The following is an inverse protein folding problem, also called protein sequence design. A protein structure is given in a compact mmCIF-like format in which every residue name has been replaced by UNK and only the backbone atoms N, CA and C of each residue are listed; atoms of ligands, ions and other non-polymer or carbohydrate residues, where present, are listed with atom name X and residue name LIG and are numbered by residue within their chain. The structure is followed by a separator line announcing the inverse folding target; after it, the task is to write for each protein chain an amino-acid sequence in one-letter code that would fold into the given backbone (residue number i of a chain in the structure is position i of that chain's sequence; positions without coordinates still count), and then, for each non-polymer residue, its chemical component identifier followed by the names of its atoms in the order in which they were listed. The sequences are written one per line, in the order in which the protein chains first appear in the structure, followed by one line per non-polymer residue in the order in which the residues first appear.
data_IF_505397848449
#
_entry.id   IF_505397848449
#
_cell.length_a   1.000
_cell.length_b   1.000
_cell.length_c   1.000
_cell.angle_alpha   90.00
_cell.angle_beta   90.00
_cell.angle_gamma   90.00
#
_symmetry.space_group_name_H-M   'P 1'
#
loop_
_entity.id
_entity.type
_entity.pdbx_description
1 polymer ?
#
# COMPACT_ATOMS: atom_id res chain seq x y z
N UNK A 1 2.22 10.68 -8.88
CA UNK A 1 1.56 10.70 -7.61
C UNK A 1 2.33 9.29 -6.99
N UNK A 2 2.55 9.23 -5.46
CA UNK A 2 3.10 8.33 -4.86
C UNK A 2 2.41 7.46 -4.09
N UNK A 3 2.46 6.25 -4.43
CA UNK A 3 1.82 5.10 -3.20
C UNK A 3 2.62 4.03 -2.69
N UNK A 4 2.44 3.78 -1.80
CA UNK A 4 3.09 2.75 -0.88
C UNK A 4 2.13 1.86 0.06
N UNK A 5 2.88 0.87 -0.59
CA UNK A 5 1.79 -0.87 0.33
C UNK A 5 2.59 -0.61 1.29
N UNK A 6 1.65 -1.40 2.79
CA UNK A 6 2.60 -1.07 4.10
C UNK A 6 3.05 -3.23 3.84
N UNK A 7 4.02 -3.18 3.84
CA UNK A 7 4.48 -4.91 3.98
C UNK A 7 4.06 -5.48 5.39
N UNK A 8 4.76 -4.49 6.26
CA UNK A 8 4.40 -5.23 7.90
C UNK A 8 5.00 -3.73 8.62
N UNK A 9 4.18 -3.79 9.88
CA UNK A 9 4.65 -3.05 10.72
C UNK A 9 5.59 -3.69 11.77
N UNK A 10 6.38 -3.21 12.22
CA UNK A 10 7.68 -3.95 12.89
C UNK A 10 7.52 -2.06 14.44
N UNK A 11 7.35 -2.46 15.83
CA UNK A 11 7.49 -1.75 16.73
C UNK A 11 6.89 -0.31 15.93
N UNK A 12 7.80 0.36 16.21
CA UNK A 12 7.45 2.19 16.00
C UNK A 12 7.79 2.86 13.92
N UNK A 13 7.32 1.27 13.40
CA UNK A 13 7.61 2.14 11.72
C UNK A 13 6.95 1.16 11.27
N UNK A 14 6.98 1.21 10.24
CA UNK A 14 5.87 0.37 8.97
C UNK A 14 7.07 0.27 7.82
N UNK A 15 7.34 -0.92 7.42
CA UNK A 15 8.45 -0.98 6.27
C UNK A 15 7.12 -1.15 5.24
N UNK A 16 7.53 -0.37 4.03
CA UNK A 16 6.51 0.04 2.52
C UNK A 16 7.09 -0.13 1.50
N UNK A 17 6.49 -0.58 0.86
CA UNK A 17 7.09 -1.02 -0.88
C UNK A 17 6.47 0.50 -1.80
N UNK A 18 7.51 1.24 -2.09
CA UNK A 18 7.62 2.78 -2.75
C UNK A 18 7.01 2.35 -4.15
N UNK A 19 6.22 2.48 -4.98
CA UNK A 19 5.88 2.31 -6.12
C UNK A 19 6.93 1.09 -6.74
N UNK A 20 6.15 0.02 -6.18
CA UNK A 20 6.68 -1.05 -6.28
C UNK A 20 7.80 -1.59 -6.44
N UNK A 21 8.98 -0.68 -5.74
CA UNK A 21 10.51 -1.48 -6.21
C UNK A 21 11.36 -0.83 -5.28
N UNK A 22 11.09 0.16 -4.19
CA UNK A 22 12.00 0.20 -3.36
C UNK A 22 11.46 0.31 -1.52
N UNK A 23 11.46 -0.12 -1.28
CA UNK A 23 10.89 -0.51 0.41
C UNK A 23 11.74 0.86 1.09
N UNK A 24 11.09 1.49 1.95
CA UNK A 24 11.06 2.42 2.84
C UNK A 24 10.43 2.23 3.84
N UNK A 25 10.64 2.88 5.07
CA UNK A 25 10.28 2.65 6.56
C UNK A 25 9.74 3.89 6.55
N UNK A 26 8.62 3.98 7.18
CA UNK A 26 7.82 5.12 7.95
C UNK A 26 7.23 5.13 9.51
N UNK A 27 7.52 6.11 9.48
CA UNK A 27 7.22 6.05 11.42
C UNK A 27 5.41 5.72 11.53
N UNK A 28 5.45 5.26 12.39
CA UNK A 28 4.63 4.74 12.78
C UNK A 28 3.31 5.86 12.82
N UNK A 29 3.99 6.93 13.43
CA UNK A 29 3.37 8.25 14.13
C UNK A 29 2.49 8.78 12.53
N UNK A 30 3.40 8.04 11.70
CA UNK A 30 2.58 9.22 10.11
C UNK A 30 1.69 8.71 9.98
N UNK A 31 1.36 7.18 10.06
CA UNK A 31 0.40 6.28 9.55
C UNK A 31 -0.95 6.95 10.06
N UNK A 32 -1.99 6.88 8.55
CA UNK A 32 -3.39 7.10 8.98
C UNK A 32 -3.52 6.08 9.60
N UNK A 33 -5.07 6.73 11.06
CA UNK A 33 -5.73 6.05 11.84
C UNK A 33 -6.59 4.47 11.00
N UNK A 34 -5.94 3.23 12.02
CA UNK A 34 -6.39 1.75 10.68
C UNK A 34 -5.48 1.22 10.03
N UNK A 35 -4.06 1.95 10.02
CA UNK A 35 -3.68 1.29 8.74
C UNK A 35 -2.57 0.09 9.36
N UNK A 36 -3.14 -1.40 8.68
CA UNK A 36 -2.54 -2.23 8.79
C UNK A 36 -1.53 -2.68 7.73
N UNK A 37 -1.47 -3.70 7.74
CA UNK A 37 -0.30 -4.46 6.63
C UNK A 37 -1.40 -5.03 5.54
N UNK A 38 -0.63 -4.93 4.27
CA UNK A 38 -1.58 -5.11 2.49
C UNK A 38 -2.64 -3.41 2.32
N UNK A 39 -2.47 -2.67 3.35
CA UNK A 39 -3.03 -0.90 2.69
C UNK A 39 -2.49 -0.46 1.78
N UNK A 40 -2.82 0.44 1.13
CA UNK A 40 -2.03 1.21 0.29
C UNK A 40 -2.18 2.43 1.19
N UNK A 41 -0.98 3.16 0.62
CA UNK A 41 -1.14 4.39 1.16
C UNK A 41 -0.85 5.66 -0.17
N UNK A 42 -1.26 7.05 0.08
CA UNK A 42 -1.06 7.74 -0.57
C UNK A 42 -0.84 8.94 -0.30
N UNK A 43 1.01 9.51 -0.85
CA UNK A 43 1.23 10.68 -0.03
C UNK A 43 0.71 12.27 -0.56
N UNK A 44 0.04 13.13 0.40
CA UNK A 44 -0.28 14.05 -0.16
C UNK A 44 0.59 14.86 -0.35
N UNK A 45 0.40 16.26 -0.79
CA UNK A 45 1.46 17.42 -1.00
C UNK A 45 2.17 17.65 0.29
N UNK A 46 1.69 18.02 1.26
CA UNK A 46 1.99 18.15 2.61
C UNK A 46 2.80 17.69 3.36
N UNK A 47 3.10 15.67 2.38
CA UNK A 47 3.74 15.06 3.17
C UNK A 47 3.55 14.07 3.69
N UNK A 48 1.76 14.01 4.37
CA UNK A 48 1.45 13.08 4.94
C UNK A 48 0.61 11.93 3.98
N UNK A 49 0.64 11.14 4.85
CA UNK A 49 0.12 10.03 4.21
C UNK A 49 -2.02 9.91 4.24
N UNK A 50 -2.67 8.85 3.50
CA UNK A 50 -4.28 8.83 3.28
C UNK A 50 -4.22 7.40 3.07
N UNK A 51 -5.19 6.89 3.15
CA UNK A 51 -5.28 5.12 3.32
C UNK A 51 -6.00 5.90 1.59
N UNK A 52 -5.85 4.96 0.64
CA UNK A 52 -6.29 4.79 -0.74
C UNK A 52 -7.06 3.38 -0.77
N UNK A 53 -8.23 3.42 -0.90
CA UNK A 53 -8.97 2.19 -0.74
C UNK A 53 -9.40 2.35 -1.95
N UNK A 54 -9.26 3.18 -3.01
CA UNK A 54 -9.58 3.38 -4.70
C UNK A 54 -8.38 1.92 -4.98
N UNK A 55 -7.19 2.58 -4.86
CA UNK A 55 -6.41 2.32 -5.35
C UNK A 55 -6.11 0.46 -4.87
N UNK A 56 -6.34 0.46 -3.79
CA UNK A 56 -6.46 -0.80 -3.01
C UNK A 56 -7.04 -1.80 -3.75
N UNK A 57 -8.53 -1.16 -3.86
CA UNK A 57 -9.23 -1.93 -5.14
C UNK A 57 -9.07 -2.29 -6.33
N UNK A 58 -8.44 -1.64 -6.77
CA UNK A 58 -8.01 -1.60 -8.16
C UNK A 58 -6.76 -2.84 -8.77
N UNK A 59 -6.08 -2.60 -7.52
CA UNK A 59 -4.86 -3.62 -7.20
C UNK A 59 -5.52 -5.21 -7.24
N UNK A 60 -6.51 -5.10 -6.12
CA UNK A 60 -6.95 -6.49 -5.66
C UNK A 60 -7.80 -6.74 -6.85
N UNK A 61 -8.34 -6.27 -7.48
CA UNK A 61 -8.89 -6.73 -8.84
C UNK A 61 -8.20 -7.35 -10.04
N UNK A 62 -7.08 -6.28 -10.26
CA UNK A 62 -6.21 -6.45 -11.21
C UNK A 62 -5.53 -7.77 -10.95
N UNK A 63 -4.95 -7.96 -9.49
CA UNK A 63 -4.65 -9.81 -9.42
C UNK A 63 -5.47 -10.56 -9.53
N UNK A 64 -6.31 -10.34 -8.99
CA UNK A 64 -7.78 -11.31 -9.40
C UNK A 64 -7.65 -12.00 -10.85
N UNK A 65 -7.78 -10.75 -11.84
CA UNK A 65 -8.19 -10.94 -13.12
C UNK A 65 -6.83 -11.75 -13.77
N UNK A 66 -5.61 -11.20 -13.65
CA UNK A 66 -4.69 -12.15 -13.65
C UNK A 66 -4.67 -13.60 -13.31
N UNK A 67 -5.09 -13.94 -12.19
CA UNK A 67 -5.68 -15.12 -11.48
C UNK A 67 -6.62 -15.95 -12.65
N UNK A 68 -7.27 -15.38 -13.14
CA UNK A 68 -8.65 -15.93 -13.80
C UNK A 68 -8.37 -16.52 -14.62
N UNK A 69 -7.45 -15.26 -15.44
CA UNK A 69 -6.55 -15.35 -16.89
C UNK A 69 -5.85 -16.73 -17.23
N UNK A 70 -4.89 -16.71 -15.77
CA UNK A 70 -4.12 -18.08 -15.53
C UNK A 70 -4.80 -19.80 -15.91
N UNK A 71 -5.96 -19.81 -15.49
CA UNK A 71 -7.03 -20.85 -14.81
C UNK A 71 -8.09 -20.82 -15.74
N UNK A 72 -8.05 -19.63 -17.04
CA UNK A 72 -9.48 -19.90 -17.74
C UNK A 72 -8.74 -20.03 -19.35
N UNK A 73 -8.55 -21.01 -19.78
CA UNK A 73 -8.09 -21.70 -20.99
C UNK A 73 -8.82 -22.50 -21.82
#
# INVERSE_FOLDING_TARGET
MEYYVIDRIEGNYAVCEKDGETMVNISRALLPDGAVEGNVLRRLPDGSFVLDREEEERRRKAALELMNGLFDE
#
